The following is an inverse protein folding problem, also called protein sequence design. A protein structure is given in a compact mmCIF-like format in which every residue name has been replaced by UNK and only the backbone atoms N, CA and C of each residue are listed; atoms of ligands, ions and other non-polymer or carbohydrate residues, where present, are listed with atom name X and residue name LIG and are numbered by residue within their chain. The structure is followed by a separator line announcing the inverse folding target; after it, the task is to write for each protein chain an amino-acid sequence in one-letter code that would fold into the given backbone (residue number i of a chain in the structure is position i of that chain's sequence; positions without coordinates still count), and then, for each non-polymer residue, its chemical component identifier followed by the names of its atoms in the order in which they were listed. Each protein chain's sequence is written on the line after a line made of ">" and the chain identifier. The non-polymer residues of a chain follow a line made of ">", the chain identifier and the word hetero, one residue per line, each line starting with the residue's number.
data_IF_125520376858
#
_entry.id   IF_125520376858
#
_cell.length_a   1.000
_cell.length_b   1.000
_cell.length_c   1.000
_cell.angle_alpha   90.00
_cell.angle_beta   90.00
_cell.angle_gamma   90.00
#
_symmetry.space_group_name_H-M   'P 1'
#
loop_
_entity.id
_entity.type
_entity.pdbx_description
1 polymer ?
#
# COMPACT_ATOMS: atom_id res chain seq x y z
N UNK A 1 -2.59 19.47 -7.35
CA UNK A 1 -3.03 20.46 -6.04
C UNK A 1 -4.32 19.54 -5.84
N UNK A 2 -3.79 18.52 -4.93
CA UNK A 2 -4.64 17.28 -3.86
C UNK A 2 -4.60 18.19 -2.58
N UNK A 3 -5.93 18.58 -2.45
CA UNK A 3 -6.36 19.16 -0.69
C UNK A 3 -5.84 17.94 0.13
N UNK A 4 -5.31 18.01 1.31
CA UNK A 4 -4.94 17.14 2.12
C UNK A 4 -6.36 16.88 2.75
N UNK A 5 -6.54 15.62 2.62
CA UNK A 5 -8.24 14.45 2.69
C UNK A 5 -8.70 13.88 1.54
N UNK A 6 -8.81 15.00 0.31
CA UNK A 6 -9.73 14.66 -0.47
C UNK A 6 -10.12 13.34 -1.00
N UNK A 7 -8.75 12.26 -1.04
CA UNK A 7 -8.66 10.78 -0.82
C UNK A 7 -9.37 10.29 0.01
N UNK A 8 -9.51 10.30 0.92
CA UNK A 8 -10.21 9.83 2.11
C UNK A 8 -10.72 10.20 2.41
N UNK A 9 -11.81 11.42 1.95
CA UNK A 9 -13.28 11.97 1.72
C UNK A 9 -13.91 11.08 0.55
N UNK A 10 -13.12 10.85 -0.82
CA UNK A 10 -13.79 9.74 -1.54
C UNK A 10 -14.06 8.46 -0.59
N UNK A 11 -12.62 7.88 -0.13
CA UNK A 11 -12.66 6.86 0.38
C UNK A 11 -14.08 6.20 1.20
N UNK A 12 -13.83 7.36 2.13
CA UNK A 12 -15.21 7.15 3.21
C UNK A 12 -16.79 7.38 2.43
N UNK A 13 -16.51 8.46 1.69
CA UNK A 13 -18.22 8.32 0.84
C UNK A 13 -18.28 7.07 0.03
N UNK A 14 -17.59 6.45 -0.56
CA UNK A 14 -17.79 5.42 -1.52
C UNK A 14 -18.12 3.68 -0.20
N UNK A 15 -17.17 4.02 0.64
CA UNK A 15 -17.94 3.02 1.80
C UNK A 15 -18.98 3.07 2.35
N UNK A 16 -19.52 4.37 2.65
CA UNK A 16 -20.66 4.96 3.40
C UNK A 16 -21.46 4.45 2.13
N UNK A 17 -21.77 4.68 1.00
CA UNK A 17 -22.53 4.34 -0.30
C UNK A 17 -22.53 2.77 -0.21
N UNK A 18 -21.72 1.92 0.29
CA UNK A 18 -22.06 0.83 0.06
C UNK A 18 -23.14 0.25 1.16
N UNK A 19 -22.24 0.73 2.45
CA UNK A 19 -23.11 0.44 3.72
C UNK A 19 -24.49 0.68 3.97
N UNK A 20 -24.87 1.57 3.19
CA UNK A 20 -26.70 2.36 2.80
C UNK A 20 -27.11 1.72 2.24
N UNK A 21 -26.31 0.24 1.50
CA UNK A 21 -26.65 0.13 0.02
C UNK A 21 -27.33 0.30 -1.01
N UNK A 22 -26.66 1.16 -1.28
CA UNK A 22 -26.68 1.86 -2.42
C UNK A 22 -25.75 1.87 -3.83
N UNK A 23 -25.15 0.69 -3.70
CA UNK A 23 -24.47 -0.45 -4.83
C UNK A 23 -23.79 -1.61 -3.49
N UNK A 24 -23.63 -2.50 -4.47
CA UNK A 24 -23.10 -3.94 -3.76
C UNK A 24 -21.43 -3.71 -4.37
N UNK A 25 -20.26 -4.28 -3.25
CA UNK A 25 -18.94 -4.08 -3.21
C UNK A 25 -19.28 -6.20 -3.78
N UNK A 26 -18.85 -5.76 -4.96
CA UNK A 26 -17.97 -7.61 -4.70
C UNK A 26 -16.41 -7.26 -3.59
N UNK A 27 -16.34 -9.10 -3.74
CA UNK A 27 -15.22 -8.95 -2.43
C UNK A 27 -13.66 -8.12 -3.07
N UNK A 28 -13.68 -8.13 -4.68
CA UNK A 28 -12.33 -7.44 -4.96
C UNK A 28 -12.19 -5.90 -5.55
N UNK A 29 -13.97 -5.51 -5.36
CA UNK A 29 -13.95 -4.11 -5.41
C UNK A 29 -13.95 -3.47 -3.77
N UNK A 30 -13.79 -4.48 -2.85
CA UNK A 30 -13.65 -4.23 -1.41
C UNK A 30 -12.19 -4.27 -0.82
N UNK A 31 -11.20 -5.89 -1.33
CA UNK A 31 -9.87 -5.57 -1.62
C UNK A 31 -9.39 -4.44 -1.96
N UNK A 32 -10.13 -4.02 -3.07
CA UNK A 32 -9.17 -2.41 -3.78
C UNK A 32 -9.42 -1.37 -2.69
N UNK A 33 -10.22 -1.15 -2.19
CA UNK A 33 -10.70 -0.34 -1.53
C UNK A 33 -9.14 -0.06 -0.23
N UNK A 34 -10.02 -1.24 0.12
CA UNK A 34 -8.55 -1.74 1.79
C UNK A 34 -7.38 -1.40 1.41
N UNK A 35 -6.64 -2.22 0.55
CA UNK A 35 -5.72 -2.18 -0.42
C UNK A 35 -5.22 -0.70 -0.72
N UNK A 36 -6.33 0.25 -0.98
CA UNK A 36 -5.97 1.48 -1.60
C UNK A 36 -5.64 2.46 0.25
N UNK A 37 -6.63 2.25 1.55
CA UNK A 37 -6.47 2.73 2.44
C UNK A 37 -5.16 2.29 3.43
N UNK A 38 -4.95 1.29 3.07
CA UNK A 38 -3.69 0.76 4.00
C UNK A 38 -2.18 1.23 3.49
N UNK A 39 -2.17 1.84 1.98
CA UNK A 39 -0.98 2.24 1.18
C UNK A 39 -1.15 3.64 1.63
N UNK A 40 -2.47 4.27 1.65
CA UNK A 40 -2.57 5.85 1.95
C UNK A 40 -2.02 5.65 3.80
N UNK A 41 -2.35 4.90 4.48
CA UNK A 41 -2.29 5.42 5.70
C UNK A 41 -0.47 5.21 6.07
N UNK A 42 0.21 3.76 5.43
CA UNK A 42 1.29 3.31 5.42
C UNK A 42 2.11 4.98 4.90
N UNK A 43 1.97 5.41 3.99
CA UNK A 43 2.42 6.38 3.03
C UNK A 43 2.53 7.55 4.08
N UNK A 44 1.53 7.42 4.41
CA UNK A 44 1.25 9.54 5.53
C UNK A 44 2.36 9.02 6.81
N UNK A 45 2.50 7.70 7.14
CA UNK A 45 2.97 7.29 8.39
C UNK A 45 4.57 7.45 7.85
N UNK A 46 5.22 6.98 6.48
CA UNK A 46 6.21 7.44 6.35
C UNK A 46 6.73 8.48 6.14
N UNK A 47 5.74 9.05 5.77
CA UNK A 47 6.67 10.84 5.74
C UNK A 47 6.29 11.57 6.80
N UNK A 48 5.15 10.94 7.90
CA UNK A 48 5.66 11.64 9.20
C UNK A 48 6.72 11.31 10.30
N UNK A 49 7.43 9.90 9.82
CA UNK A 49 8.14 9.30 10.87
C UNK A 49 9.46 9.52 10.15
N UNK A 50 9.83 9.57 8.64
CA UNK A 50 10.88 8.98 8.06
C UNK A 50 11.33 10.64 7.16
N UNK A 51 10.32 11.24 6.91
CA UNK A 51 10.47 12.29 6.10
C UNK A 51 9.96 11.91 4.59
N UNK A 52 10.40 12.90 3.77
CA UNK A 52 10.57 12.74 2.60
C UNK A 52 11.90 13.32 1.75
N UNK A 53 12.05 12.39 0.44
CA UNK A 53 12.81 13.54 -0.30
C UNK A 53 12.43 13.59 -1.60
N UNK A 54 13.37 14.17 -2.41
CA UNK A 54 13.02 14.68 -4.07
C UNK A 54 13.44 13.87 -5.38
N UNK A 55 12.59 13.34 -6.17
CA UNK A 55 12.96 12.25 -7.17
C UNK A 55 12.59 12.87 -8.50
N UNK A 56 14.21 13.32 -9.23
CA UNK A 56 13.64 13.65 -10.80
C UNK A 56 13.10 12.49 -11.68
N UNK A 57 11.94 12.37 -11.88
CA UNK A 57 11.13 11.68 -12.33
C UNK A 57 11.70 12.09 -14.11
N UNK A 58 11.42 10.76 -14.39
CA UNK A 58 11.78 10.52 -15.90
C UNK A 58 11.25 11.30 -17.28
N UNK A 59 10.32 12.07 -17.02
CA UNK A 59 9.79 13.26 -17.59
C UNK A 59 10.76 14.68 -17.59
N UNK A 60 11.50 14.59 -16.35
CA UNK A 60 12.45 16.11 -15.82
C UNK A 60 11.40 16.83 -14.50
N UNK A 61 10.29 16.38 -14.29
CA UNK A 61 9.59 16.48 -13.26
C UNK A 61 10.04 16.13 -11.83
N UNK A 62 9.90 16.69 -11.01
CA UNK A 62 10.55 16.86 -9.43
C UNK A 62 8.96 15.96 -8.27
N UNK A 63 9.00 14.51 -7.99
CA UNK A 63 8.37 14.24 -7.14
C UNK A 63 8.77 14.55 -5.75
N UNK A 64 8.12 15.05 -4.65
CA UNK A 64 8.03 14.54 -3.05
C UNK A 64 7.50 13.48 -2.65
N UNK A 65 8.48 12.32 -2.37
CA UNK A 65 8.11 10.96 -2.26
C UNK A 65 8.40 10.70 -0.58
N UNK A 66 7.72 10.00 0.00
CA UNK A 66 7.74 9.04 1.45
C UNK A 66 9.25 8.52 1.56
N UNK A 67 9.94 8.44 2.68
CA UNK A 67 11.50 7.56 2.77
C UNK A 67 10.92 6.34 3.77
N UNK A 68 10.83 4.98 3.51
CA UNK A 68 10.55 3.71 4.13
C UNK A 68 12.65 3.76 4.62
N UNK A 69 12.99 3.10 5.90
CA UNK A 69 13.75 3.00 6.28
C UNK A 69 13.98 1.66 7.66
N UNK A 70 14.72 0.91 7.15
CA UNK A 70 14.86 -0.15 8.59
C UNK A 70 16.40 -0.26 9.02
N UNK A 71 16.70 1.33 9.45
CA UNK A 71 18.08 1.56 10.36
C UNK A 71 19.55 1.59 9.74
N UNK A 72 18.75 0.24 7.95
CA UNK A 72 20.44 0.00 7.78
C UNK A 72 20.14 0.79 5.95
N UNK A 73 19.29 1.04 5.49
CA UNK A 73 19.40 1.14 4.32
C UNK A 73 17.40 2.16 4.59
N UNK A 74 17.62 3.04 2.83
CA UNK A 74 16.16 3.53 2.73
C UNK A 74 15.95 3.29 1.16
N UNK A 75 14.28 3.15 1.35
CA UNK A 75 14.55 3.25 -0.07
C UNK A 75 13.22 4.16 -0.30
N UNK A 76 12.75 5.08 -1.41
CA UNK A 76 11.59 5.73 -1.88
C UNK A 76 10.26 4.87 -2.15
N UNK A 77 9.07 5.34 -0.86
CA UNK A 77 8.12 4.36 -1.59
C UNK A 77 6.86 5.24 -2.41
N UNK A 78 6.40 4.63 -2.96
CA UNK A 78 5.30 5.33 -4.19
C UNK A 78 3.82 4.68 -3.60
N UNK A 79 2.51 5.51 -3.84
CA UNK A 79 1.46 5.25 -3.29
C UNK A 79 1.04 4.01 -4.35
N UNK A 80 1.94 3.97 -5.92
CA UNK A 80 1.50 3.34 -6.81
C UNK A 80 2.38 1.71 -6.80
N UNK A 81 3.29 1.75 -6.14
CA UNK A 81 4.29 0.90 -5.97
C UNK A 81 3.81 -0.47 -4.67
N UNK A 82 3.71 0.54 -3.81
CA UNK A 82 2.94 -0.31 -2.54
C UNK A 82 1.97 -0.66 -2.46
N UNK A 83 1.04 -0.22 -3.61
CA UNK A 83 -0.47 -0.90 -3.76
C UNK A 83 0.10 -2.34 -4.81
N UNK A 84 1.24 -2.08 -5.37
CA UNK A 84 1.14 -2.98 -6.59
C UNK A 84 2.04 -4.06 -5.41
N UNK A 85 3.15 -4.06 -4.15
CA UNK A 85 3.56 -5.33 -3.43
C UNK A 85 2.58 -5.77 -2.65
N UNK A 86 1.40 -4.51 -2.14
CA UNK A 86 0.68 -5.16 -1.29
C UNK A 86 -0.48 -6.75 -2.34
N UNK A 87 -0.75 -5.91 -3.38
CA UNK A 87 -1.36 -6.63 -4.46
C UNK A 87 -0.87 -8.17 -4.81
N UNK A 88 0.44 -7.80 -5.07
CA UNK A 88 1.12 -8.93 -5.35
C UNK A 88 1.66 -10.14 -4.16
N UNK A 89 1.92 -9.51 -3.16
CA UNK A 89 2.75 -10.53 -2.53
C UNK A 89 1.41 -10.91 -1.39
N UNK A 90 0.74 -10.49 -0.43
CA UNK A 90 -0.56 -10.31 0.14
C UNK A 90 -1.65 -11.16 -0.65
N UNK A 91 -2.18 -10.28 -1.08
CA UNK A 91 -3.25 -10.67 -2.36
C UNK A 91 -3.41 -12.13 -3.25
N UNK A 92 -2.28 -12.25 -3.53
CA UNK A 92 -1.29 -13.22 -5.07
C UNK A 92 -1.51 -13.89 -4.06
N UNK A 93 -0.45 -14.46 -2.78
CA UNK A 93 -0.08 -15.18 -1.64
C UNK A 93 -1.55 -15.81 -1.28
N UNK A 94 -2.71 -15.02 -1.07
CA UNK A 94 -4.35 -15.73 -0.79
C UNK A 94 -5.04 -16.04 -1.89
N UNK A 95 -4.83 -15.79 -2.75
CA UNK A 95 -5.69 -16.09 -4.08
C UNK A 95 -4.75 -17.48 -4.41
N UNK A 96 -3.87 -17.58 -4.53
CA UNK A 96 -2.91 -18.87 -4.78
C UNK A 96 -3.52 -20.03 -3.92
N UNK A 97 -3.69 -19.68 -2.80
CA UNK A 97 -4.07 -20.83 -1.80
C UNK A 97 -5.50 -21.13 -1.68
N UNK A 98 -6.17 -19.93 -1.99
CA UNK A 98 -7.99 -19.96 -1.88
C UNK A 98 -8.91 -20.05 -2.64
N UNK A 99 -8.19 -19.72 -3.99
CA UNK A 99 -8.66 -18.96 -5.15
C UNK A 99 -9.09 -17.92 -4.94
N UNK A 100 -9.66 -17.04 -6.20
CA UNK A 100 -9.80 -15.19 -6.47
C UNK A 100 -10.87 -14.97 -5.51
N UNK A 101 -12.10 -15.33 -5.01
CA UNK A 101 -12.60 -15.02 -4.24
C UNK A 101 -12.44 -15.19 -3.03
N UNK A 102 -12.42 -16.55 -2.38
CA UNK A 102 -12.19 -16.79 -1.09
C UNK A 102 -10.51 -15.56 -1.01
N UNK A 103 -9.78 -15.51 -1.72
CA UNK A 103 -8.56 -15.22 -1.46
C UNK A 103 -8.38 -14.04 -1.52
N UNK A 104 -9.90 -13.15 -1.58
CA UNK A 104 -9.90 -11.55 -1.87
C UNK A 104 -10.70 -11.47 -0.40
N UNK A 105 -11.47 -12.47 0.23
CA UNK A 105 -12.03 -12.37 1.12
C UNK A 105 -11.14 -12.66 2.21
N UNK A 106 -10.10 -13.56 2.62
CA UNK A 106 -8.84 -13.54 3.48
C UNK A 106 -8.17 -11.93 3.24
N UNK A 107 -7.91 -11.50 2.29
CA UNK A 107 -6.97 -10.57 2.61
C UNK A 107 -7.86 -9.26 2.69
N UNK A 108 -8.88 -8.77 2.85
CA UNK A 108 -9.93 -8.10 3.12
C UNK A 108 -9.72 -8.57 4.80
N UNK A 109 -9.69 -9.53 5.65
CA UNK A 109 -9.54 -9.26 7.01
C UNK A 109 -8.39 -9.34 7.60
N UNK A 110 -7.30 -9.94 6.91
CA UNK A 110 -5.93 -9.76 6.83
C UNK A 110 -5.54 -8.09 6.63
N UNK A 111 -6.06 -7.05 5.86
CA UNK A 111 -5.96 -5.60 6.14
C UNK A 111 -7.19 -4.83 7.09
N UNK A 112 -7.80 -5.38 7.59
CA UNK A 112 -8.87 -5.16 8.52
C UNK A 112 -7.40 -5.33 9.76
N UNK A 113 -7.01 -6.15 10.13
CA UNK A 113 -5.91 -6.20 11.18
C UNK A 113 -5.26 -5.10 11.29
N UNK A 114 -4.81 -5.19 10.22
CA UNK A 114 -3.64 -3.91 9.73
C UNK A 114 -4.07 -2.21 10.06
N UNK A 115 -4.82 -2.18 10.29
CA UNK A 115 -5.76 -1.12 10.55
C UNK A 115 -6.48 -0.58 11.83
N UNK A 116 -6.18 0.16 12.64
CA UNK A 116 -6.91 0.91 13.87
C UNK A 116 -7.98 1.58 13.26
N UNK A 117 -9.04 1.21 13.08
CA UNK A 117 -9.97 2.26 12.33
C UNK A 117 -10.69 3.44 13.21
N UNK A 118 -10.43 3.30 14.84
CA UNK A 118 -10.81 4.74 15.26
C UNK A 118 -9.71 5.46 15.63
N UNK A 119 -8.65 4.90 15.13
CA UNK A 119 -6.99 5.67 15.72
C UNK A 119 -6.85 6.46 14.05
N UNK A 120 -7.08 5.28 12.83
CA UNK A 120 -6.99 5.93 11.74
C UNK A 120 -5.51 5.47 11.43
N UNK A 121 -4.46 4.39 12.22
CA UNK A 121 -3.06 4.78 12.17
C UNK A 121 -3.29 3.04 11.89
N UNK A 122 -1.96 2.51 11.32
CA UNK A 122 -1.63 1.36 11.36
C UNK A 122 -1.47 0.74 12.81
N UNK A 123 -2.09 -0.72 12.95
CA UNK A 123 -1.25 -1.64 14.30
C UNK A 123 -0.52 -1.86 14.12
N UNK A 124 0.50 -2.69 15.20
CA UNK A 124 2.03 -2.95 15.22
C UNK A 124 1.83 -4.05 14.26
N UNK A 125 0.78 -5.20 14.55
CA UNK A 125 1.03 -5.89 12.78
C UNK A 125 0.88 -5.37 11.75
N UNK A 126 0.10 -4.39 11.31
CA UNK A 126 -0.04 -3.48 9.57
C UNK A 126 1.71 -3.03 9.72
N UNK A 127 2.05 -2.54 10.74
CA UNK A 127 3.55 -1.53 10.29
C UNK A 127 4.42 -2.92 10.22
N UNK A 128 4.61 -4.25 11.06
CA UNK A 128 5.52 -5.52 10.85
C UNK A 128 5.42 -6.22 10.13
N UNK A 129 3.87 -6.01 9.35
CA UNK A 129 4.07 -6.59 7.81
C UNK A 129 4.40 -6.08 6.74
N UNK A 130 4.04 -4.68 6.47
CA UNK A 130 4.78 -3.32 5.75
C UNK A 130 6.14 -3.30 5.72
N UNK A 131 6.69 -3.32 7.16
CA UNK A 131 8.47 -3.47 7.32
C UNK A 131 8.95 -4.89 6.66
N UNK A 132 8.34 -5.50 6.97
CA UNK A 132 8.97 -7.47 6.47
C UNK A 132 8.71 -7.09 4.68
N UNK A 133 7.93 -6.98 3.90
CA UNK A 133 7.54 -6.43 2.65
C UNK A 133 8.92 -5.92 1.98
N UNK A 134 9.20 -4.62 2.81
CA UNK A 134 10.10 -3.37 2.53
C UNK A 134 11.81 -4.30 2.99
N UNK A 135 11.63 -4.95 3.52
CA UNK A 135 12.92 -5.38 4.11
C UNK A 135 13.43 -6.52 3.13
N UNK A 136 12.28 -7.60 2.89
CA UNK A 136 12.65 -8.35 1.78
C UNK A 136 12.98 -7.92 0.45
N UNK A 137 12.06 -7.06 -0.11
CA UNK A 137 12.60 -6.34 -1.14
C UNK A 137 14.57 -5.51 -1.25
N UNK A 138 14.79 -4.55 0.10
CA UNK A 138 15.97 -4.28 0.24
C UNK A 138 16.99 -5.23 0.38
N UNK A 139 16.74 -6.73 1.07
CA UNK A 139 17.33 -7.91 1.04
C UNK A 139 17.73 -7.85 -0.48
N UNK A 140 16.62 -8.52 -1.23
CA UNK A 140 16.54 -9.26 -2.70
C UNK A 140 17.90 -7.94 -3.50
N UNK A 141 17.67 -6.84 -3.50
CA UNK A 141 18.15 -6.09 -4.14
C UNK A 141 19.66 -6.06 -3.74
N UNK A 142 20.42 -6.01 -2.54
CA UNK A 142 21.24 -5.95 -1.92
C UNK A 142 22.15 -7.26 -2.49
N UNK A 143 21.37 -8.53 -2.48
CA UNK A 143 21.82 -9.78 -2.58
C UNK A 143 21.89 -9.83 -4.32
N UNK A 144 21.07 -9.32 -5.05
CA UNK A 144 21.14 -9.57 -6.61
C UNK A 144 20.95 -8.59 -7.47
N UNK A 145 21.31 -7.41 -6.85
CA UNK A 145 21.53 -6.25 -7.75
C UNK A 145 19.97 -5.59 -8.03
N UNK A 146 20.04 -4.29 -8.87
CA UNK A 146 19.09 -3.83 -9.62
C UNK A 146 18.57 -4.61 -10.77
N UNK A 147 17.34 -5.11 -10.58
CA UNK A 147 16.93 -5.76 -11.77
C UNK A 147 17.32 -4.71 -12.74
N UNK A 148 18.02 -5.57 -14.30
CA UNK A 148 18.11 -4.76 -15.46
C UNK A 148 16.55 -4.16 -15.78
N UNK A 149 17.17 -2.84 -16.13
CA UNK A 149 16.06 -1.92 -16.79
C UNK A 149 15.00 -2.48 -17.53
N UNK A 150 13.65 -2.91 -17.66
CA UNK A 150 12.58 -3.29 -18.04
C UNK A 150 12.92 -3.03 -19.65
N UNK A 151 13.65 -3.32 -20.80
CA UNK A 151 13.53 -3.09 -22.49
C UNK A 151 11.72 -2.65 -22.43
N UNK A 152 11.94 -1.20 -22.33
CA UNK A 152 10.27 -0.53 -22.78
C UNK A 152 9.73 -1.13 -24.07
N UNK A 153 8.01 -1.72 -23.40
CA UNK A 153 7.51 -2.31 -24.12
C UNK A 153 6.13 -1.05 -24.67
#
# INVERSE_FOLDING_TARGET
>A
MTIPGTGYDIHLAVAEGGNCGYFDFTAQHNVTMWRWLIAATFVSEMKRDNGTTTVTEPDGSASQVAIYSNGKAGIVVYPFSERLAMANNIEGAMIERYGSEEGAEKAIVFYQAMLDVEAGELTSFGRETLAELHDHFISDLQQKGWPEMPLTH
#
